data_IF_112029092409
#
_entry.id   IF_112029092409
#
_cell.length_a   1.000
_cell.length_b   1.000
_cell.length_c   1.000
_cell.angle_alpha   90.00
_cell.angle_beta   90.00
_cell.angle_gamma   90.00
#
_symmetry.space_group_name_H-M   'P 1'
#
loop_
_entity.id
_entity.type
_entity.pdbx_description
1 polymer ?
#
# COMPACT_ATOMS: atom_id res chain seq x y z
N UNK A 1 22.33 20.06 1.75
CA UNK A 1 21.90 19.87 2.74
C UNK A 1 20.72 18.88 2.23
N UNK A 2 20.71 17.94 2.97
CA UNK A 2 19.71 16.49 3.12
C UNK A 2 18.29 17.20 3.84
N UNK A 3 17.38 17.09 3.17
CA UNK A 3 16.29 17.01 4.12
C UNK A 3 15.52 15.51 4.63
N UNK A 4 15.96 15.54 5.80
CA UNK A 4 15.29 14.82 6.33
C UNK A 4 13.64 13.65 6.55
N UNK A 5 12.93 15.38 6.59
CA UNK A 5 11.34 14.64 6.44
C UNK A 5 11.19 14.53 5.17
N UNK A 6 11.20 15.30 3.80
CA UNK A 6 10.79 14.34 2.51
C UNK A 6 11.64 12.88 2.07
N UNK A 7 12.56 12.79 2.78
CA UNK A 7 13.37 11.52 3.02
C UNK A 7 12.63 10.13 3.90
N UNK A 8 12.19 10.98 4.66
CA UNK A 8 11.71 10.03 5.61
C UNK A 8 10.31 9.48 4.90
N UNK A 9 9.80 10.36 4.57
CA UNK A 9 7.75 10.27 3.64
C UNK A 9 7.94 9.46 2.65
N UNK A 10 9.37 9.26 1.74
CA UNK A 10 9.44 8.94 0.64
C UNK A 10 9.96 7.50 1.19
N UNK A 11 10.25 6.64 1.85
CA UNK A 11 10.79 5.79 2.33
C UNK A 11 9.82 4.90 3.25
N UNK A 12 8.47 5.60 3.90
CA UNK A 12 7.49 5.54 4.51
C UNK A 12 6.69 4.93 2.73
N UNK A 13 7.04 5.67 1.92
CA UNK A 13 5.64 5.71 0.80
C UNK A 13 5.92 4.75 -0.03
N UNK A 14 7.54 4.38 -0.21
CA UNK A 14 7.97 3.05 -1.12
C UNK A 14 8.10 1.70 -0.44
N UNK A 15 8.24 1.71 1.02
CA UNK A 15 7.74 0.47 1.96
C UNK A 15 6.32 0.39 1.50
N UNK A 16 5.27 0.47 2.01
CA UNK A 16 3.98 0.58 1.97
C UNK A 16 3.79 0.21 0.34
N UNK A 17 4.50 0.91 -0.44
CA UNK A 17 3.96 -0.03 -2.13
C UNK A 17 4.95 -1.30 -1.73
N UNK A 18 5.85 -1.35 -1.22
CA UNK A 18 6.79 -2.90 -1.28
C UNK A 18 5.83 -3.80 -0.78
N UNK A 19 5.90 -3.47 0.33
CA UNK A 19 4.57 -4.57 1.30
C UNK A 19 3.43 -4.97 0.56
N UNK A 20 2.59 -3.99 0.32
CA UNK A 20 1.18 -4.20 0.11
C UNK A 20 0.90 -4.48 -1.48
N UNK A 21 1.98 -4.58 -2.63
CA UNK A 21 2.42 -5.49 -3.63
C UNK A 21 3.14 -6.81 -3.29
N UNK A 22 3.66 -7.70 -2.59
CA UNK A 22 3.95 -8.43 -2.22
C UNK A 22 3.16 -9.14 -1.37
N UNK A 23 2.40 -8.58 -0.47
CA UNK A 23 1.05 -9.08 0.05
C UNK A 23 -0.30 -9.06 -0.75
N UNK A 24 -0.80 -9.04 -1.94
CA UNK A 24 -1.64 -8.39 -2.65
C UNK A 24 -2.96 -9.33 -3.12
N UNK A 25 -1.71 -11.08 -3.18
CA UNK A 25 -2.58 -12.09 -3.28
C UNK A 25 -3.62 -12.44 -2.33
N UNK A 26 -3.58 -11.38 -1.23
CA UNK A 26 -3.92 -12.24 0.31
C UNK A 26 -5.86 -10.61 -0.29
N UNK A 27 -5.36 -9.99 -0.92
CA UNK A 27 -6.38 -8.90 -0.80
C UNK A 27 -7.88 -9.70 -1.24
N UNK A 28 -8.75 -8.94 -1.39
CA UNK A 28 -10.15 -9.27 -2.12
C UNK A 28 -9.88 -8.17 -3.43
N UNK A 29 -8.63 -7.98 -3.86
CA UNK A 29 -9.17 -6.80 -4.91
C UNK A 29 -8.63 -8.04 -6.82
N UNK A 30 -9.31 -6.97 -7.57
CA UNK A 30 -8.81 -7.95 -9.03
C UNK A 30 -7.47 -7.70 -9.36
N UNK A 31 -7.15 -9.21 -9.54
CA UNK A 31 -5.71 -9.25 -10.14
C UNK A 31 -5.26 -9.12 -11.25
N UNK A 32 -6.02 -8.47 -12.06
CA UNK A 32 -5.53 -7.27 -12.82
C UNK A 32 -4.36 -5.82 -12.65
N UNK A 33 -3.21 -6.36 -13.35
CA UNK A 33 -1.80 -5.55 -13.40
C UNK A 33 -2.48 -3.83 -12.81
N UNK A 34 -3.26 -3.60 -13.96
CA UNK A 34 -3.63 -2.03 -13.52
C UNK A 34 -4.37 -1.87 -12.22
N UNK A 35 -4.95 -2.63 -11.78
CA UNK A 35 -5.64 -2.03 -10.65
C UNK A 35 -4.60 -2.30 -9.20
N UNK A 36 -3.70 -3.42 -9.86
CA UNK A 36 -2.63 -3.61 -8.65
C UNK A 36 -2.01 -2.53 -8.38
N UNK A 37 -1.69 -1.89 -9.40
CA UNK A 37 -0.28 -0.58 -10.07
C UNK A 37 -1.16 0.63 -9.42
N UNK A 38 -1.96 0.75 -9.20
CA UNK A 38 -2.80 2.14 -8.87
C UNK A 38 -3.46 1.87 -7.47
N UNK A 39 -4.03 0.47 -6.68
CA UNK A 39 -4.29 0.61 -5.49
C UNK A 39 -2.85 0.58 -4.81
N UNK A 40 -2.00 0.43 -5.59
CA UNK A 40 -0.16 0.08 -4.47
C UNK A 40 0.32 1.87 -4.77
N UNK A 41 -0.27 2.68 -5.73
CA UNK A 41 0.46 3.98 -5.72
C UNK A 41 -0.14 5.04 -4.97
N UNK A 42 -2.00 4.36 -4.88
CA UNK A 42 -2.41 5.77 -4.09
C UNK A 42 -2.97 5.11 -3.03
N UNK A 43 -2.02 4.37 -2.09
CA UNK A 43 -1.94 3.63 -0.86
C UNK A 43 -2.07 4.95 0.18
N UNK A 44 -1.51 5.94 0.36
CA UNK A 44 -1.77 7.16 1.08
C UNK A 44 -2.55 7.21 1.36
N UNK A 45 -3.70 8.06 0.37
CA UNK A 45 -5.02 8.64 0.40
C UNK A 45 -5.74 7.45 0.50
N UNK A 46 -5.87 6.26 0.11
CA UNK A 46 -6.59 5.18 -0.07
C UNK A 46 -7.11 4.34 1.39
N UNK A 47 -5.55 4.68 2.10
CA UNK A 47 -5.38 4.21 3.34
C UNK A 47 -6.37 5.61 4.67
N UNK A 48 -6.92 6.08 4.24
CA UNK A 48 -7.02 7.84 5.02
C UNK A 48 -8.47 7.27 4.57
N UNK A 49 -9.02 7.45 3.18
CA UNK A 49 -10.58 7.80 2.83
C UNK A 49 -11.12 6.67 2.76
N UNK A 50 -10.35 5.33 2.72
CA UNK A 50 -11.15 4.21 2.19
C UNK A 50 -11.37 3.12 3.30
N UNK A 51 -12.26 2.59 4.00
CA UNK A 51 -11.97 2.09 5.32
C UNK A 51 -11.79 -0.03 4.73
N UNK A 52 -12.56 -0.05 3.42
CA UNK A 52 -12.53 -0.90 2.79
C UNK A 52 -10.82 -1.19 2.31
N UNK A 53 -10.28 -0.47 1.80
CA UNK A 53 -9.21 -0.20 1.16
C UNK A 53 -7.88 -0.77 2.79
N UNK A 54 -8.51 -0.14 4.00
CA UNK A 54 -7.41 0.00 5.02
C UNK A 54 -7.91 -1.52 5.47
N UNK A 55 -8.63 -1.97 5.21
CA UNK A 55 -8.63 -3.72 5.71
C UNK A 55 -8.27 -4.45 4.54
N UNK A 56 -8.59 -4.69 3.29
CA UNK A 56 -7.15 -5.05 2.40
C UNK A 56 -6.03 -4.82 2.88
N UNK A 57 -5.42 -3.45 2.50
CA UNK A 57 -4.06 -3.01 2.84
C UNK A 57 -3.78 -3.82 3.99
N UNK A 58 -3.98 -3.46 5.30
CA UNK A 58 -4.05 -4.22 6.31
C UNK A 58 -3.45 -5.93 6.48
N UNK A 59 -3.86 -6.45 5.21
CA UNK A 59 -4.56 -8.13 5.28
C UNK A 59 -2.82 -8.10 4.41
N UNK A 60 -2.90 -7.77 3.33
CA UNK A 60 -1.18 -7.39 2.73
C UNK A 60 -0.31 -7.30 2.89
N UNK A 61 -0.09 -6.31 4.12
CA UNK A 61 0.54 -6.37 5.27
C UNK A 61 0.97 -7.54 6.16
N UNK A 62 0.02 -7.68 7.19
CA UNK A 62 0.23 -8.81 8.14
C UNK A 62 0.23 -10.00 7.88
N UNK A 63 0.03 -10.36 6.30
CA UNK A 63 -0.13 -11.83 6.40
C UNK A 63 -1.87 -12.51 7.02
N UNK A 64 -2.68 -13.34 6.23
CA UNK A 64 -3.57 -14.48 6.98
C UNK A 64 -2.97 -14.46 8.08
N UNK A 65 -4.13 -14.35 9.08
CA UNK A 65 -4.13 -15.12 10.36
C UNK A 65 -4.97 -16.08 10.28
#
# INVERSE_FOLDING_TARGET
MVKLIPFIILVIYLAGVWKFVQGYNLTNFSRQLPTKLILSLLWPVLFIVNGSYRQNFQKALKGRN
#
